data_IF_365839859386
#
_entry.id   IF_365839859386
#
_cell.length_a   1.000
_cell.length_b   1.000
_cell.length_c   1.000
_cell.angle_alpha   90.00
_cell.angle_beta   90.00
_cell.angle_gamma   90.00
#
_symmetry.space_group_name_H-M   'P 1'
#
loop_
_entity.id
_entity.type
_entity.pdbx_description
1 polymer ?
#
# COMPACT_ATOMS: atom_id res chain seq x y z
N UNK A 1 -40.37 41.68 32.95
CA UNK A 1 -40.22 40.71 33.45
C UNK A 1 -40.51 39.84 31.94
N UNK A 2 -39.07 39.47 31.34
CA UNK A 2 -39.12 38.82 29.73
C UNK A 2 -39.60 37.82 29.54
N UNK A 3 -40.64 37.78 28.20
CA UNK A 3 -41.24 36.78 27.66
C UNK A 3 -40.20 35.77 26.86
N UNK A 4 -40.56 34.83 26.56
CA UNK A 4 -39.65 34.23 25.49
C UNK A 4 -39.57 32.57 25.68
N UNK A 5 -41.23 31.20 25.35
CA UNK A 5 -41.01 30.60 25.01
C UNK A 5 -40.25 29.72 23.91
N UNK A 6 -39.41 29.36 23.84
CA UNK A 6 -38.48 28.71 22.35
C UNK A 6 -39.22 27.50 22.33
N UNK A 7 -40.20 27.02 20.94
CA UNK A 7 -40.00 25.82 20.28
C UNK A 7 -39.06 25.56 19.04
N UNK A 8 -38.61 24.25 18.97
CA UNK A 8 -38.31 23.41 17.95
C UNK A 8 -37.03 23.93 17.46
N UNK A 9 -36.02 22.82 17.01
CA UNK A 9 -36.03 22.05 15.30
C UNK A 9 -35.15 20.93 15.48
N UNK A 10 -35.17 20.13 14.84
CA UNK A 10 -34.89 18.83 14.35
C UNK A 10 -33.85 19.34 13.06
N UNK A 11 -33.12 19.10 12.75
CA UNK A 11 -32.08 19.47 11.15
C UNK A 11 -31.98 18.39 10.84
N UNK A 12 -32.90 18.05 9.92
CA UNK A 12 -32.69 17.03 8.45
C UNK A 12 -31.57 17.66 7.92
N UNK A 13 -30.26 16.79 7.52
CA UNK A 13 -29.28 16.95 6.74
C UNK A 13 -29.48 15.95 5.31
N UNK A 14 -30.73 16.63 4.55
CA UNK A 14 -30.56 15.72 3.14
C UNK A 14 -30.88 17.33 2.09
N UNK A 15 -29.79 17.35 1.57
CA UNK A 15 -30.16 18.07 0.63
C UNK A 15 -28.96 19.10 -0.07
N UNK A 16 -27.51 18.92 0.43
CA UNK A 16 -26.15 19.26 -0.87
C UNK A 16 -25.09 18.51 -1.25
N UNK A 17 -24.98 17.23 -1.11
CA UNK A 17 -24.21 16.16 -1.33
C UNK A 17 -24.00 16.07 -3.27
N UNK A 18 -25.49 16.36 -3.61
CA UNK A 18 -25.17 15.90 -4.98
C UNK A 18 -25.03 16.60 -6.03
N UNK A 19 -24.76 17.59 -6.02
CA UNK A 19 -24.36 18.65 -6.47
C UNK A 19 -22.67 18.96 -6.97
N UNK A 20 -22.11 18.63 -6.18
CA UNK A 20 -20.31 18.88 -5.98
C UNK A 20 -19.79 17.18 -6.35
N UNK A 21 -20.33 16.36 -6.82
CA UNK A 21 -20.10 14.93 -6.85
C UNK A 21 -19.66 15.18 -8.73
N UNK A 22 -20.88 15.81 -9.06
CA UNK A 22 -20.71 15.99 -10.64
C UNK A 22 -19.71 16.96 -11.43
N UNK A 23 -19.54 17.62 -10.74
CA UNK A 23 -18.53 18.87 -10.67
C UNK A 23 -17.26 18.63 -10.64
N UNK A 24 -16.97 17.42 -9.67
CA UNK A 24 -15.38 16.98 -8.96
C UNK A 24 -14.94 15.82 -10.31
N UNK A 25 -16.00 15.13 -10.63
CA UNK A 25 -16.07 14.48 -11.76
C UNK A 25 -14.98 14.64 -12.93
N UNK A 26 -16.08 16.21 -13.70
CA UNK A 26 -15.45 16.43 -14.78
C UNK A 26 -14.47 17.63 -14.92
N UNK A 27 -14.19 17.86 -13.27
CA UNK A 27 -12.72 18.92 -13.28
C UNK A 27 -11.46 17.96 -13.63
N UNK A 28 -11.81 16.50 -12.90
CA UNK A 28 -11.02 15.16 -12.93
C UNK A 28 -10.39 15.11 -14.59
N UNK A 29 -11.62 14.78 -15.15
CA UNK A 29 -11.40 14.31 -16.48
C UNK A 29 -10.80 15.05 -17.56
N UNK A 30 -11.16 16.73 -17.45
CA UNK A 30 -10.24 17.56 -17.55
C UNK A 30 -8.89 18.16 -17.39
N UNK A 31 -8.66 17.24 -16.88
CA UNK A 31 -7.08 17.26 -16.46
C UNK A 31 -6.10 16.44 -17.06
N UNK A 32 -6.74 15.51 -17.33
CA UNK A 32 -6.20 13.79 -17.83
C UNK A 32 -5.72 14.04 -19.49
N UNK A 33 -6.79 15.18 -20.33
CA UNK A 33 -6.61 15.39 -21.84
C UNK A 33 -5.42 15.90 -21.86
N UNK A 34 -4.80 16.85 -20.58
CA UNK A 34 -4.02 17.40 -20.86
C UNK A 34 -2.55 17.62 -20.20
N UNK A 35 -1.95 16.05 -20.34
CA UNK A 35 -0.71 15.65 -19.77
C UNK A 35 -0.06 14.37 -21.06
N UNK A 36 0.04 15.57 -22.46
CA UNK A 36 0.98 14.37 -23.32
C UNK A 36 1.49 15.66 -23.65
N UNK A 37 3.03 15.39 -23.89
CA UNK A 37 4.31 15.91 -23.92
C UNK A 37 5.11 15.61 -22.43
N UNK A 38 6.05 14.66 -21.87
CA UNK A 38 7.28 14.92 -21.13
C UNK A 38 7.62 13.63 -20.59
N UNK A 39 8.23 12.80 -21.87
CA UNK A 39 8.92 11.89 -22.28
C UNK A 39 10.22 11.50 -20.92
N UNK A 40 9.77 10.14 -20.03
CA UNK A 40 10.76 9.95 -19.44
C UNK A 40 11.00 8.61 -19.68
N UNK A 41 11.81 8.52 -20.33
CA UNK A 41 12.62 6.90 -21.57
C UNK A 41 12.59 5.89 -20.33
N UNK A 42 11.56 4.99 -20.19
CA UNK A 42 11.87 3.35 -20.32
C UNK A 42 11.40 2.80 -19.38
N UNK A 43 10.07 2.03 -19.28
CA UNK A 43 10.26 0.93 -18.71
C UNK A 43 9.53 -0.18 -19.63
N UNK A 44 10.40 -0.44 -20.83
CA UNK A 44 10.57 -1.48 -21.63
C UNK A 44 10.42 -2.72 -20.50
N UNK A 45 9.15 -3.30 -20.81
CA UNK A 45 8.16 -4.57 -20.40
C UNK A 45 9.62 -5.61 -20.86
N UNK A 46 10.65 -5.74 -20.08
CA UNK A 46 11.70 -6.81 -19.98
C UNK A 46 10.67 -7.54 -19.13
N UNK A 47 10.04 -8.73 -19.50
CA UNK A 47 9.40 -9.62 -18.67
C UNK A 47 10.11 -10.46 -18.18
N UNK A 48 11.18 -9.63 -16.93
CA UNK A 48 12.15 -10.19 -15.93
C UNK A 48 11.47 -11.57 -15.47
N UNK A 49 11.62 -12.72 -15.61
CA UNK A 49 11.03 -13.72 -14.65
C UNK A 49 11.84 -13.48 -13.42
N UNK A 50 10.42 -12.66 -12.57
CA UNK A 50 10.76 -12.21 -11.26
C UNK A 50 10.71 -13.23 -10.32
N UNK A 51 10.75 -14.51 -10.58
CA UNK A 51 11.40 -15.96 -9.93
C UNK A 51 12.57 -16.14 -9.92
N UNK A 52 13.52 -15.34 -11.16
CA UNK A 52 14.55 -15.43 -10.90
C UNK A 52 15.60 -14.48 -10.39
N UNK A 53 14.77 -13.61 -9.94
CA UNK A 53 15.67 -12.41 -9.28
C UNK A 53 16.40 -12.98 -8.17
N UNK A 54 17.09 -13.05 -7.87
CA UNK A 54 18.19 -12.47 -6.20
C UNK A 54 17.83 -11.41 -5.64
N UNK A 55 17.00 -11.28 -5.06
CA UNK A 55 16.25 -10.27 -4.16
C UNK A 55 17.12 -10.24 -2.86
N UNK A 56 17.89 -10.84 -2.54
CA UNK A 56 18.67 -10.47 -1.43
C UNK A 56 19.72 -9.70 -1.65
N UNK A 57 20.63 -10.06 -3.01
CA UNK A 57 21.60 -9.23 -3.61
C UNK A 57 20.80 -7.86 -4.79
N UNK A 58 19.70 -8.02 -4.91
CA UNK A 58 18.66 -6.54 -5.21
C UNK A 58 19.19 -5.82 -3.73
N UNK A 59 17.65 -6.11 -2.90
CA UNK A 59 18.13 -5.44 -2.12
C UNK A 59 19.55 -4.67 -1.52
N UNK A 60 20.37 -5.95 -1.37
CA UNK A 60 21.49 -5.46 -0.94
C UNK A 60 22.25 -4.42 -1.52
N UNK A 61 22.39 -4.38 -2.84
CA UNK A 61 22.98 -3.29 -3.75
C UNK A 61 21.78 -1.95 -3.69
N UNK A 62 20.66 -2.05 -3.12
CA UNK A 62 20.04 -0.77 -3.65
C UNK A 62 19.98 0.53 -1.85
N UNK A 63 19.92 -0.90 -1.05
CA UNK A 63 19.52 -0.37 0.62
C UNK A 63 21.01 -0.75 1.25
N UNK A 64 21.78 -1.34 1.18
CA UNK A 64 22.56 -1.97 1.77
C UNK A 64 22.55 -3.26 2.38
N UNK A 65 24.16 -3.91 3.49
CA UNK A 65 24.12 -4.97 4.21
C UNK A 65 22.71 -4.94 5.03
N UNK A 66 21.98 -6.33 5.14
CA UNK A 66 21.26 -6.52 6.62
C UNK A 66 21.86 -6.22 7.75
N UNK A 67 21.10 -5.75 8.34
CA UNK A 67 21.52 -5.75 10.35
C UNK A 67 22.26 -7.01 10.47
N UNK A 68 23.64 -6.64 11.36
CA UNK A 68 24.47 -7.49 11.52
C UNK A 68 24.46 -8.87 12.58
N UNK A 69 23.15 -8.35 13.30
CA UNK A 69 22.49 -8.83 14.37
C UNK A 69 21.05 -9.91 13.78
N UNK A 70 21.10 -9.72 13.19
CA UNK A 70 19.41 -10.24 12.11
C UNK A 70 19.75 -11.76 12.02
N UNK A 71 19.22 -12.50 12.49
CA UNK A 71 19.17 -14.09 12.57
C UNK A 71 18.57 -14.55 10.86
N UNK A 72 19.27 -15.38 10.00
CA UNK A 72 19.02 -15.77 8.57
C UNK A 72 18.22 -14.83 8.20
N UNK A 73 19.17 -13.56 7.47
CA UNK A 73 18.83 -12.36 6.68
C UNK A 73 18.44 -13.06 5.51
N UNK A 74 17.03 -12.22 4.90
CA UNK A 74 16.75 -12.44 3.49
C UNK A 74 16.11 -10.89 3.12
N UNK A 75 15.50 -10.95 2.13
CA UNK A 75 14.58 -9.77 1.79
C UNK A 75 13.10 -10.25 1.21
N UNK A 76 12.50 -9.35 2.31
CA UNK A 76 11.33 -9.91 2.82
C UNK A 76 10.32 -8.76 1.77
N UNK A 77 9.20 -9.30 1.24
CA UNK A 77 8.42 -8.54 0.17
C UNK A 77 7.28 -8.25 1.74
N UNK A 78 6.86 -6.72 2.12
CA UNK A 78 6.06 -6.98 2.87
C UNK A 78 4.54 -6.89 2.77
N UNK A 79 4.15 -6.22 1.85
CA UNK A 79 3.01 -7.44 0.88
C UNK A 79 3.51 -8.99 -0.02
N UNK A 80 3.02 -9.58 -0.05
CA UNK A 80 4.23 -10.82 -0.37
C UNK A 80 4.13 -10.94 -2.14
N UNK A 81 5.50 -11.34 -2.74
CA UNK A 81 5.48 -11.58 -4.00
C UNK A 81 4.29 -12.51 -4.80
N UNK A 82 4.05 -13.59 -4.03
CA UNK A 82 3.30 -14.91 -4.00
C UNK A 82 2.26 -15.61 -2.47
N UNK A 83 1.49 -15.77 -2.95
CA UNK A 83 0.47 -16.50 -2.01
C UNK A 83 0.68 -17.91 -1.78
N UNK A 84 0.95 -18.59 -0.95
CA UNK A 84 0.68 -20.76 -0.93
C UNK A 84 -0.76 -20.60 -0.75
N UNK A 85 -1.88 -21.80 -1.45
CA UNK A 85 -3.18 -22.16 -1.36
C UNK A 85 -4.05 -20.72 -2.26
N UNK A 86 -5.58 -20.64 -2.08
CA UNK A 86 -6.67 -20.03 -2.65
C UNK A 86 -6.83 -18.37 -1.81
N UNK A 87 -6.81 -18.27 -0.78
CA UNK A 87 -6.92 -17.44 -0.02
C UNK A 87 -6.01 -17.13 0.17
N UNK A 88 -4.41 -17.02 0.70
CA UNK A 88 -3.23 -16.24 0.88
C UNK A 88 -2.93 -15.78 -1.02
N UNK A 89 -2.85 -16.39 -2.06
CA UNK A 89 -3.05 -15.91 -3.27
C UNK A 89 -4.26 -14.36 -3.47
N UNK A 90 -5.07 -14.81 -2.99
CA UNK A 90 -6.46 -13.80 -2.82
C UNK A 90 -5.80 -12.59 -2.44
N UNK A 91 -5.62 -12.21 -0.84
CA UNK A 91 -5.06 -11.64 0.04
C UNK A 91 -3.48 -10.66 -0.76
N UNK A 92 -3.04 -12.00 -1.07
CA UNK A 92 -1.69 -11.12 -1.98
C UNK A 92 -1.88 -10.22 -3.47
N UNK A 93 -2.72 -10.74 -3.96
CA UNK A 93 -3.58 -9.96 -5.21
C UNK A 93 -4.18 -8.42 -5.07
N UNK A 94 -5.14 -8.83 -3.63
CA UNK A 94 -5.55 -7.38 -2.93
C UNK A 94 -4.03 -6.64 -2.49
N UNK A 95 -3.55 -7.11 -2.10
CA UNK A 95 -2.79 -6.22 -1.29
C UNK A 95 -1.66 -5.37 -2.42
N UNK A 96 -1.13 -6.64 -3.52
CA UNK A 96 -0.79 -5.70 -4.73
C UNK A 96 -1.39 -4.96 -5.28
N UNK A 97 -2.51 -4.77 -5.47
CA UNK A 97 -3.87 -3.76 -6.02
C UNK A 97 -3.88 -2.42 -5.40
N UNK A 98 -3.83 -2.52 -4.28
CA UNK A 98 -3.37 -1.30 -3.18
C UNK A 98 -2.12 -0.84 -3.72
N UNK A 99 -0.91 -1.31 -3.46
CA UNK A 99 -0.07 -0.85 -3.86
C UNK A 99 0.39 -0.21 -5.26
N UNK A 100 -0.22 -0.51 -6.35
CA UNK A 100 -0.16 -0.45 -7.46
C UNK A 100 -1.30 1.26 -7.45
N UNK A 101 -2.15 0.81 -7.06
CA UNK A 101 -3.34 2.72 -6.75
C UNK A 101 -2.71 3.95 -6.50
N UNK A 102 -1.51 3.58 -5.84
CA UNK A 102 -0.29 4.43 -5.44
C UNK A 102 1.15 4.43 -5.82
N UNK A 103 1.01 3.98 -7.14
CA UNK A 103 2.56 3.85 -7.98
C UNK A 103 3.44 3.29 -7.27
N UNK A 104 3.30 2.25 -6.60
CA UNK A 104 4.08 1.70 -5.81
C UNK A 104 4.11 0.26 -6.32
N UNK A 105 5.27 -0.28 -6.82
CA UNK A 105 5.59 -1.38 -7.67
C UNK A 105 5.81 -2.04 -6.29
N UNK A 106 4.88 -3.32 -6.19
CA UNK A 106 4.51 -4.16 -5.62
C UNK A 106 6.05 -5.69 -5.75
N UNK A 107 6.29 -5.74 -7.00
CA UNK A 107 7.82 -6.62 -6.56
C UNK A 107 9.14 -5.94 -6.72
N UNK A 108 9.07 -5.14 -7.58
CA UNK A 108 10.49 -4.09 -7.43
C UNK A 108 10.64 -3.13 -6.44
N UNK A 109 9.46 -2.26 -6.22
CA UNK A 109 9.60 -0.97 -5.31
C UNK A 109 10.32 -1.91 -4.10
N UNK A 110 11.03 -0.96 -3.79
CA UNK A 110 12.07 -1.00 -2.64
C UNK A 110 11.35 -0.14 -1.46
N UNK A 111 10.35 0.41 -1.52
CA UNK A 111 9.23 0.63 -0.38
C UNK A 111 8.69 -0.44 0.01
N UNK A 112 8.19 -1.59 -0.79
CA UNK A 112 7.61 -2.95 -0.43
C UNK A 112 8.39 -4.00 0.50
N UNK A 113 10.06 -3.97 -0.01
CA UNK A 113 11.18 -4.30 0.39
C UNK A 113 12.19 -3.92 1.97
N UNK A 114 12.16 -4.89 2.47
CA UNK A 114 12.70 -4.81 3.90
C UNK A 114 13.56 -5.98 4.29
N UNK A 115 14.86 -6.16 4.34
CA UNK A 115 15.47 -7.39 5.54
C UNK A 115 14.78 -8.07 6.68
N UNK A 116 14.45 -9.31 6.69
CA UNK A 116 13.60 -9.61 7.93
C UNK A 116 14.59 -10.84 7.72
N UNK A 117 14.38 -11.59 9.36
CA UNK A 117 14.75 -12.87 9.33
C UNK A 117 13.84 -13.98 8.85
N UNK A 118 14.92 -15.20 8.62
CA UNK A 118 14.33 -15.76 7.84
C UNK A 118 13.90 -17.29 8.89
N UNK A 119 12.83 -17.94 7.95
CA UNK A 119 12.72 -19.02 8.81
C UNK A 119 11.94 -19.21 10.29
N UNK A 120 11.28 -17.90 10.56
CA UNK A 120 10.74 -17.43 11.37
C UNK A 120 9.08 -17.91 11.31
N UNK A 121 8.17 -18.99 12.41
CA UNK A 121 6.91 -19.25 12.27
C UNK A 121 6.14 -18.16 11.97
N UNK A 122 5.00 -17.92 10.94
CA UNK A 122 4.15 -17.93 10.93
C UNK A 122 4.03 -16.19 10.02
N UNK A 123 6.09 -15.79 10.03
CA UNK A 123 6.03 -14.61 8.78
C UNK A 123 5.41 -14.63 7.74
N UNK A 124 5.61 -15.67 6.89
CA UNK A 124 4.86 -15.96 5.46
C UNK A 124 3.61 -15.92 5.88
N UNK A 125 3.08 -16.64 6.69
CA UNK A 125 1.63 -17.32 7.05
C UNK A 125 0.50 -16.06 6.61
N UNK A 126 -0.78 -16.52 6.75
CA UNK A 126 -1.87 -16.13 6.25
C UNK A 126 -2.30 -14.75 6.92
N UNK A 127 -1.95 -15.07 8.30
CA UNK A 127 -2.41 -14.09 9.04
C UNK A 127 -1.58 -12.66 9.40
N UNK A 128 -0.21 -13.03 9.15
CA UNK A 128 0.62 -11.67 8.67
C UNK A 128 0.30 -11.00 7.43
N UNK A 129 -0.04 -11.61 6.44
CA UNK A 129 -0.23 -10.92 5.04
C UNK A 129 -1.45 -10.55 5.44
N UNK A 130 -2.92 -10.82 5.99
CA UNK A 130 -3.50 -10.17 6.53
C UNK A 130 -3.69 -9.18 7.06
N UNK A 131 -3.00 -9.04 8.19
CA UNK A 131 -2.78 -7.84 8.81
C UNK A 131 -1.89 -6.88 8.21
N UNK A 132 -0.83 -6.96 7.17
CA UNK A 132 -0.55 -6.24 6.11
C UNK A 132 -1.38 -5.32 5.14
N UNK A 133 -2.38 -6.13 4.47
CA UNK A 133 -3.35 -6.30 3.62
C UNK A 133 -4.44 -5.07 4.23
N UNK A 134 -5.28 -5.28 5.49
CA UNK A 134 -6.16 -4.59 6.27
C UNK A 134 -5.36 -3.25 6.77
N UNK A 135 -4.36 -3.68 7.18
CA UNK A 135 -3.69 -1.79 7.70
C UNK A 135 -3.89 -0.92 6.38
N UNK A 136 -2.94 -1.47 5.07
CA UNK A 136 -3.10 -0.54 4.30
C UNK A 136 -4.49 -0.16 3.47
N UNK A 137 -5.27 -1.15 3.31
CA UNK A 137 -7.14 -1.38 3.32
C UNK A 137 -7.58 0.14 4.15
N UNK A 138 -6.74 0.46 5.27
CA UNK A 138 -7.65 1.26 6.19
C UNK A 138 -7.03 2.75 6.20
N UNK A 139 -5.59 2.80 5.67
CA UNK A 139 -5.13 3.81 5.19
C UNK A 139 -6.30 4.56 4.24
N UNK A 140 -6.07 3.26 2.77
CA UNK A 140 -6.61 3.68 1.63
C UNK A 140 -8.24 4.55 1.80
N UNK A 141 -8.72 3.45 2.64
CA UNK A 141 -10.22 3.37 2.77
C UNK A 141 -10.55 5.22 3.66
N UNK A 142 -9.38 5.35 4.54
CA UNK A 142 -9.15 6.42 4.95
C UNK A 142 -8.97 8.12 4.38
N UNK A 143 -9.26 7.81 3.11
CA UNK A 143 -8.33 8.52 1.94
C UNK A 143 -7.23 8.88 2.04
N UNK A 144 -6.61 8.23 2.82
CA UNK A 144 -4.67 8.72 2.60
C UNK A 144 -4.12 8.90 1.71
N UNK A 145 -3.24 9.34 1.68
CA UNK A 145 -2.38 9.72 0.39
C UNK A 145 -1.21 8.74 -0.44
N UNK A 146 -0.30 8.92 -0.73
CA UNK A 146 0.61 7.32 -1.05
C UNK A 146 1.70 8.12 0.22
N UNK A 147 2.31 8.84 0.57
CA UNK A 147 3.21 9.34 1.87
C UNK A 147 2.06 7.97 3.51
N UNK A 148 1.46 8.20 3.34
CA UNK A 148 0.83 7.44 4.61
C UNK A 148 0.71 6.14 3.68
N UNK A 149 0.51 5.03 2.99
CA UNK A 149 1.40 3.93 2.11
C UNK A 149 2.16 3.94 2.69
N UNK A 150 3.14 4.40 2.73
CA UNK A 150 4.53 4.44 2.63
C UNK A 150 5.10 4.49 3.99
N UNK A 151 4.28 5.55 5.08
CA UNK A 151 4.78 5.18 6.29
C UNK A 151 4.16 3.44 7.29
N UNK A 152 2.77 3.58 6.26
CA UNK A 152 2.33 1.99 6.45
C UNK A 152 3.44 0.85 6.35
N UNK A 153 3.93 1.00 5.33
CA UNK A 153 4.35 0.17 4.52
C UNK A 153 6.26 0.05 5.53
N UNK A 154 6.16 1.21 5.81
CA UNK A 154 7.49 1.53 7.20
C UNK A 154 7.52 0.80 8.27
N UNK A 155 6.45 0.82 8.81
CA UNK A 155 5.84 0.19 10.24
C UNK A 155 5.60 -1.07 10.19
N UNK A 156 4.87 -1.89 9.29
CA UNK A 156 4.64 -3.05 9.01
C UNK A 156 6.00 -3.94 8.78
N UNK A 157 7.20 -2.76 7.93
CA UNK A 157 8.13 -3.84 7.70
C UNK A 157 8.63 -3.82 8.81
N UNK A 158 9.25 -2.60 9.47
CA UNK A 158 9.68 -2.75 11.16
C UNK A 158 9.13 -3.63 11.84
N UNK A 159 7.93 -4.37 11.68
CA UNK A 159 7.35 -5.51 12.36
C UNK A 159 8.12 -6.34 11.81
N UNK A 160 8.24 -6.96 10.71
CA UNK A 160 8.66 -7.97 10.07
C UNK A 160 10.41 -7.84 10.80
N UNK A 161 11.00 -7.02 10.48
CA UNK A 161 12.64 -7.06 10.68
C UNK A 161 12.85 -7.60 12.17
N UNK A 162 11.40 -7.64 12.87
CA UNK A 162 11.44 -7.57 14.90
C UNK A 162 11.41 -9.15 15.10
N UNK A 163 10.73 -10.06 14.12
CA UNK A 163 9.96 -11.13 14.94
C UNK A 163 11.03 -11.99 14.77
N UNK A 164 11.11 -12.89 15.60
CA UNK A 164 11.80 -13.94 16.41
C UNK A 164 11.26 -15.16 16.46
#
# INVERSE_FOLDING_TARGET
>A
MLDGSVARSGTNYSGKFQEAHDASKASIQSKISNLESGGVKGTGKVTKDVDKIDYGAYLKKNIGDPPKDMYDPHAHHIVFKKGNGKAQKELVKEGQEILKEYDIDPILGLENLVWAPNRVKGQHGIEALRNVVDNLKKVRDAGGDRDDILEMLNKLGDIAKRRK
#
